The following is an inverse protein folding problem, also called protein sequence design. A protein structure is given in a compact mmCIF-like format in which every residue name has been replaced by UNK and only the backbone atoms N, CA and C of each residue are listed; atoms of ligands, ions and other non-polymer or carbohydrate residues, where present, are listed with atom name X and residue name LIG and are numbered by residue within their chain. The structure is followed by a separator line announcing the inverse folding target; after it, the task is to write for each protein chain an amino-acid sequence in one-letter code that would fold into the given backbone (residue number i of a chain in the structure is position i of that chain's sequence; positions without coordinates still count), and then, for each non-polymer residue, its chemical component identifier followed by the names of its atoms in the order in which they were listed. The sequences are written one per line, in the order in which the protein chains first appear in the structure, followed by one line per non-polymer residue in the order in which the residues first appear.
data_IF_511275649315
#
_entry.id   IF_511275649315
#
_cell.length_a   1.000
_cell.length_b   1.000
_cell.length_c   1.000
_cell.angle_alpha   90.00
_cell.angle_beta   90.00
_cell.angle_gamma   90.00
#
_symmetry.space_group_name_H-M   'P 1'
#
loop_
_entity.id
_entity.type
_entity.pdbx_description
1 polymer ?
#
# COMPACT_ATOMS: atom_id res chain seq x y z
N UNK A 1 12.30 -11.92 58.67
CA UNK A 1 12.66 -10.65 58.62
C UNK A 1 11.14 -10.14 58.09
N UNK A 2 10.51 -8.81 58.65
CA UNK A 2 9.61 -8.81 58.11
C UNK A 2 9.65 -6.95 57.76
N UNK A 3 9.31 -6.87 55.99
CA UNK A 3 10.20 -5.91 55.19
C UNK A 3 8.72 -5.11 55.33
N UNK A 4 9.16 -3.67 56.37
CA UNK A 4 8.08 -2.59 55.97
C UNK A 4 8.25 -1.88 54.97
N UNK A 5 7.60 -2.29 53.70
CA UNK A 5 7.20 -1.93 52.14
C UNK A 5 7.00 0.12 52.77
N UNK A 6 7.55 1.03 52.58
CA UNK A 6 7.29 2.43 53.36
C UNK A 6 6.39 2.43 52.00
N UNK A 7 5.07 3.39 51.77
CA UNK A 7 4.24 3.60 50.51
C UNK A 7 5.24 4.37 49.87
N UNK A 8 6.00 5.67 50.09
CA UNK A 8 6.75 6.37 49.39
C UNK A 8 7.86 5.12 48.22
N UNK A 9 8.16 4.35 48.25
CA UNK A 9 8.54 3.39 47.67
C UNK A 9 7.60 2.78 46.84
N UNK A 10 6.53 2.01 47.42
CA UNK A 10 5.90 1.84 46.51
C UNK A 10 5.09 2.55 45.63
N UNK A 11 5.09 4.08 45.85
CA UNK A 11 4.48 5.21 44.84
C UNK A 11 5.14 5.17 43.94
N UNK A 12 6.84 5.35 44.74
CA UNK A 12 8.21 5.48 43.12
C UNK A 12 7.89 4.28 42.23
N UNK A 13 7.85 3.14 42.66
CA UNK A 13 7.63 1.91 41.84
C UNK A 13 6.87 1.93 40.88
N UNK A 14 5.50 2.16 41.07
CA UNK A 14 4.12 2.53 40.39
C UNK A 14 4.85 3.59 39.01
N UNK A 15 5.27 4.96 39.49
CA UNK A 15 6.03 5.53 38.73
C UNK A 15 6.89 5.50 37.62
N UNK A 16 7.93 4.39 38.11
CA UNK A 16 8.89 3.92 37.09
C UNK A 16 7.94 2.99 36.28
N UNK A 17 7.05 1.89 36.76
CA UNK A 17 6.26 1.41 35.79
C UNK A 17 5.35 1.70 35.00
N UNK A 18 5.26 2.53 35.47
CA UNK A 18 3.81 3.96 34.52
C UNK A 18 4.79 4.64 33.40
N UNK A 19 6.10 5.25 33.78
CA UNK A 19 6.75 5.57 32.27
C UNK A 19 7.00 4.75 31.50
N UNK A 20 8.02 3.05 32.26
CA UNK A 20 8.19 2.55 30.74
C UNK A 20 6.66 2.14 30.54
N UNK A 21 5.49 1.21 30.74
CA UNK A 21 4.28 1.39 30.00
C UNK A 21 3.90 2.40 29.18
N UNK A 22 4.14 3.52 29.54
CA UNK A 22 3.80 4.72 28.63
C UNK A 22 4.76 4.82 27.75
N UNK A 23 5.95 4.68 27.75
CA UNK A 23 7.28 4.69 27.18
C UNK A 23 7.12 3.71 25.58
N UNK A 24 6.46 2.42 25.99
CA UNK A 24 6.64 1.44 25.67
C UNK A 24 5.42 1.50 24.48
N UNK A 25 4.29 2.09 25.21
CA UNK A 25 2.34 2.25 24.50
C UNK A 25 3.06 3.30 23.33
N UNK A 26 3.73 4.66 23.21
CA UNK A 26 4.16 5.81 22.41
C UNK A 26 4.81 4.58 21.26
N UNK A 27 5.94 4.23 21.80
CA UNK A 27 7.17 3.80 20.48
C UNK A 27 6.59 3.00 20.11
N UNK A 28 5.73 1.71 19.58
CA UNK A 28 5.15 0.88 19.28
C UNK A 28 4.31 1.30 18.33
N UNK A 29 2.92 2.04 18.17
CA UNK A 29 2.74 2.72 16.97
C UNK A 29 3.46 3.78 15.87
N UNK A 30 4.61 3.93 16.36
CA UNK A 30 5.65 4.91 16.00
C UNK A 30 6.02 4.41 14.35
N UNK A 31 6.51 3.69 15.03
CA UNK A 31 7.16 2.04 14.49
C UNK A 31 6.83 1.68 13.53
N UNK A 32 5.51 1.33 13.52
CA UNK A 32 4.72 0.93 12.92
C UNK A 32 4.38 1.39 11.52
N UNK A 33 3.94 3.02 11.81
CA UNK A 33 4.23 4.12 10.85
C UNK A 33 4.96 4.68 9.95
N UNK A 34 6.63 4.14 10.56
CA UNK A 34 7.42 5.03 10.23
C UNK A 34 8.21 3.28 8.81
N UNK A 35 7.50 2.43 9.23
CA UNK A 35 7.74 1.03 8.32
C UNK A 35 6.95 1.11 7.33
N UNK A 36 5.28 1.48 8.01
CA UNK A 36 4.50 1.58 6.56
C UNK A 36 4.83 2.82 6.03
N UNK A 37 5.03 4.04 5.99
CA UNK A 37 6.01 4.95 5.30
C UNK A 37 7.00 4.66 3.96
N UNK A 38 7.64 3.96 4.41
CA UNK A 38 8.91 3.24 3.97
C UNK A 38 8.54 2.20 2.77
N UNK A 39 7.77 1.81 3.44
CA UNK A 39 7.13 -0.03 2.08
C UNK A 39 6.26 1.14 1.23
N UNK A 40 5.38 1.49 1.71
CA UNK A 40 4.66 2.57 0.65
C UNK A 40 5.11 3.21 0.00
N UNK A 41 6.64 4.13 0.47
CA UNK A 41 6.82 4.68 -0.71
C UNK A 41 7.62 3.91 -1.86
N UNK A 42 8.28 2.53 -1.29
CA UNK A 42 8.73 1.32 -2.69
C UNK A 42 7.44 0.99 -3.35
N UNK A 43 6.87 0.80 -2.64
CA UNK A 43 5.31 0.85 -3.54
C UNK A 43 4.79 1.66 -4.60
N UNK A 44 4.64 2.52 -4.10
CA UNK A 44 4.42 3.69 -5.06
C UNK A 44 5.05 4.32 -5.96
N UNK A 45 6.98 3.99 -5.98
CA UNK A 45 7.72 3.78 -6.54
C UNK A 45 7.94 3.13 -7.79
N UNK A 46 7.25 1.74 -7.65
CA UNK A 46 6.78 0.48 -8.39
C UNK A 46 5.56 0.98 -9.55
N UNK A 47 4.70 1.33 -8.85
CA UNK A 47 3.11 1.95 -9.52
C UNK A 47 3.45 2.41 -10.38
N UNK A 48 4.45 3.95 -10.50
CA UNK A 48 4.65 4.61 -11.00
C UNK A 48 5.29 4.50 -12.17
N UNK A 49 6.42 3.18 -12.40
CA UNK A 49 7.34 2.72 -13.50
C UNK A 49 6.28 1.71 -13.93
N UNK A 50 4.87 1.00 -13.62
CA UNK A 50 4.23 0.60 -13.80
C UNK A 50 3.13 1.34 -15.31
N UNK A 51 2.80 2.67 -14.15
CA UNK A 51 1.67 3.31 -14.90
C UNK A 51 2.30 4.11 -16.22
N UNK A 52 3.79 4.09 -16.15
CA UNK A 52 4.64 4.78 -17.41
C UNK A 52 4.69 4.08 -18.16
N UNK A 53 4.83 2.55 -18.02
CA UNK A 53 5.08 1.70 -19.12
C UNK A 53 3.38 1.20 -19.56
N UNK A 54 2.56 1.01 -19.09
CA UNK A 54 1.25 0.95 -19.53
C UNK A 54 1.03 2.38 -20.44
N UNK A 55 1.14 3.73 -20.19
CA UNK A 55 1.21 4.70 -20.83
C UNK A 55 1.65 4.75 -22.02
N UNK A 56 3.06 4.34 -22.12
CA UNK A 56 4.16 3.78 -23.09
C UNK A 56 3.46 2.68 -24.08
N UNK A 57 2.58 1.69 -23.27
CA UNK A 57 1.82 1.06 -24.52
C UNK A 57 1.07 1.38 -25.08
N UNK A 58 0.03 1.88 -24.44
CA UNK A 58 -1.43 2.57 -24.82
C UNK A 58 -0.77 3.48 -26.10
N UNK A 59 0.32 4.27 -26.44
CA UNK A 59 0.67 5.57 -26.95
C UNK A 59 1.07 4.54 -28.35
N UNK A 60 1.27 3.37 -28.49
CA UNK A 60 1.64 3.10 -29.38
C UNK A 60 0.96 2.16 -29.82
N UNK A 61 -0.17 1.34 -28.90
CA UNK A 61 -1.37 -0.10 -29.50
C UNK A 61 -2.90 1.15 -29.23
N UNK A 62 -2.69 2.11 -28.75
CA UNK A 62 -3.86 2.77 -28.58
C UNK A 62 -4.98 1.94 -26.85
N UNK A 63 -4.65 0.96 -26.86
CA UNK A 63 -5.04 0.08 -25.73
C UNK A 63 -3.96 0.05 -24.35
N UNK A 64 -4.19 0.07 -23.06
CA UNK A 64 -3.50 -0.61 -22.10
C UNK A 64 -3.56 -2.02 -22.71
N UNK A 65 -2.51 -2.95 -21.90
CA UNK A 65 -2.37 -4.28 -22.08
C UNK A 65 -2.69 -4.61 -20.60
N UNK A 66 -2.67 -4.42 -19.32
CA UNK A 66 -3.42 -5.33 -18.71
C UNK A 66 -2.32 -6.31 -17.71
N UNK A 67 -1.28 -6.72 -18.86
CA UNK A 67 0.02 -7.60 -18.97
C UNK A 67 1.37 -7.68 -18.79
N UNK A 68 1.66 -8.01 -17.41
CA UNK A 68 3.28 -7.44 -17.41
C UNK A 68 4.11 -8.11 -18.75
N UNK A 69 3.46 -9.57 -19.07
CA UNK A 69 4.54 -9.79 -20.04
C UNK A 69 5.06 -9.61 -21.17
N UNK A 70 3.60 -8.62 -21.98
CA UNK A 70 3.87 -8.23 -22.91
C UNK A 70 4.61 -7.07 -22.82
N UNK A 71 3.93 -6.01 -21.12
CA UNK A 71 4.89 -5.14 -21.22
C UNK A 71 6.41 -4.96 -21.26
N UNK A 72 7.19 -6.70 -20.34
CA UNK A 72 8.34 -6.58 -20.54
C UNK A 72 8.67 -7.31 -22.14
N UNK A 73 8.29 -7.91 -22.59
CA UNK A 73 8.37 -8.32 -23.97
C UNK A 73 8.55 -7.34 -24.92
N UNK A 74 7.98 -5.78 -24.69
CA UNK A 74 7.89 -4.54 -24.89
C UNK A 74 8.98 -3.68 -24.95
N UNK A 75 10.27 -4.51 -24.08
CA UNK A 75 11.13 -3.86 -23.54
C UNK A 75 10.68 -2.32 -22.22
N UNK A 76 9.68 -2.43 -22.35
CA UNK A 76 8.72 -0.80 -21.00
C UNK A 76 8.79 -1.03 -19.83
N UNK A 77 9.05 -1.97 -19.10
CA UNK A 77 8.87 -2.60 -17.85
C UNK A 77 9.84 -3.74 -17.61
N UNK A 78 10.85 -3.73 -16.63
CA UNK A 78 11.55 -4.39 -16.46
C UNK A 78 10.53 -5.68 -15.83
N UNK A 79 11.44 -7.24 -15.31
CA UNK A 79 10.79 -7.95 -15.33
C UNK A 79 10.40 -7.71 -13.57
N UNK A 80 11.62 -7.86 -12.94
CA UNK A 80 11.31 -7.67 -11.40
C UNK A 80 10.97 -6.39 -11.01
N UNK A 81 10.23 -5.76 -11.59
CA UNK A 81 8.82 -4.45 -11.31
C UNK A 81 7.78 -5.21 -11.08
N UNK A 82 7.13 -6.26 -11.92
CA UNK A 82 6.17 -6.37 -11.66
C UNK A 82 5.68 -6.97 -10.24
N UNK A 83 6.76 -7.40 -9.34
CA UNK A 83 6.72 -8.00 -7.82
C UNK A 83 6.13 -6.78 -7.19
N UNK A 84 5.61 -6.82 -5.95
CA UNK A 84 5.40 -6.28 -4.84
C UNK A 84 6.38 -6.59 -3.66
N UNK A 85 7.04 -4.94 -3.41
CA UNK A 85 7.86 -4.79 -2.18
C UNK A 85 7.72 -5.58 -1.27
N UNK A 86 9.01 -5.88 -0.69
CA UNK A 86 8.38 -6.89 1.11
C UNK A 86 6.92 -7.90 1.34
N UNK A 87 6.65 -8.77 0.19
CA UNK A 87 5.66 -9.54 0.13
C UNK A 87 5.82 -11.04 -0.63
N UNK A 88 7.35 -11.50 -0.30
CA UNK A 88 7.63 -12.54 -0.69
C UNK A 88 6.98 -13.07 -1.76
N UNK A 89 7.44 -12.33 -2.82
CA UNK A 89 7.40 -12.51 -4.51
C UNK A 89 6.13 -12.14 -5.20
N UNK A 90 5.16 -11.84 -4.24
CA UNK A 90 3.42 -11.65 -4.98
C UNK A 90 4.14 -10.61 -6.13
N UNK A 91 2.46 -10.76 -7.11
CA UNK A 91 2.86 -9.66 -7.86
C UNK A 91 1.69 -8.14 -7.72
N UNK A 92 1.98 -7.32 -8.04
CA UNK A 92 0.67 -6.30 -8.42
C UNK A 92 -0.36 -7.08 -9.43
N UNK A 93 -1.64 -6.59 -8.69
CA UNK A 93 -2.85 -6.89 -9.84
C UNK A 93 -2.63 -5.79 -10.89
N UNK A 94 -3.28 -6.23 -12.25
CA UNK A 94 -2.81 -5.19 -13.23
C UNK A 94 -3.76 -5.74 -14.11
N UNK A 95 -4.82 -4.73 -14.64
CA UNK A 95 -5.93 -5.21 -15.48
C UNK A 95 -6.19 -3.51 -15.99
N UNK A 96 -7.00 -4.04 -17.51
CA UNK A 96 -6.83 -3.29 -18.33
C UNK A 96 -8.35 -3.38 -18.99
N UNK A 97 -9.25 -2.21 -19.16
CA UNK A 97 -10.28 -2.62 -20.06
C UNK A 97 -10.65 -1.26 -21.42
N UNK A 98 -11.63 -1.46 -22.17
CA UNK A 98 -11.99 -0.29 -22.77
C UNK A 98 -13.30 0.08 -22.77
N UNK A 99 -13.46 0.94 -22.15
CA UNK A 99 -15.25 1.82 -21.99
C UNK A 99 -15.64 2.38 -23.35
N UNK A 100 -16.97 2.14 -22.99
CA UNK A 100 -17.61 3.11 -24.98
C UNK A 100 -18.35 4.14 -23.87
N UNK A 101 -17.93 5.45 -24.13
CA UNK A 101 -18.41 6.41 -23.94
C UNK A 101 -19.27 7.06 -24.83
N UNK A 102 -20.32 8.26 -23.94
CA UNK A 102 -21.66 8.34 -25.03
C UNK A 102 -21.69 9.04 -26.16
N UNK A 103 -20.12 9.50 -26.35
CA UNK A 103 -20.28 10.15 -27.57
C UNK A 103 -19.39 8.88 -29.21
N UNK A 104 -19.54 7.49 -28.42
CA UNK A 104 -18.94 6.13 -29.12
C UNK A 104 -17.60 5.92 -29.03
N UNK A 105 -16.74 7.07 -28.04
CA UNK A 105 -15.67 7.32 -28.14
C UNK A 105 -14.77 6.05 -27.46
N UNK A 106 -14.14 5.44 -27.82
CA UNK A 106 -13.35 4.02 -27.01
C UNK A 106 -12.66 5.13 -25.99
N UNK A 107 -12.52 4.60 -24.46
CA UNK A 107 -11.93 4.86 -23.47
C UNK A 107 -11.24 3.78 -22.53
N UNK A 108 -9.69 3.61 -23.23
CA UNK A 108 -8.91 2.76 -22.76
C UNK A 108 -8.64 2.94 -21.07
N UNK A 109 -9.08 2.10 -20.11
CA UNK A 109 -8.76 2.47 -18.79
C UNK A 109 -7.82 1.23 -18.36
N UNK A 110 -7.08 1.43 -17.09
CA UNK A 110 -6.47 0.55 -16.47
C UNK A 110 -6.58 0.81 -14.65
N UNK A 111 -6.26 -0.47 -14.09
CA UNK A 111 -6.28 -0.17 -12.96
C UNK A 111 -4.66 -1.14 -12.31
N UNK A 112 -4.17 -1.17 -11.52
CA UNK A 112 -2.46 -1.39 -10.98
C UNK A 112 -3.17 -1.38 -9.21
N UNK A 113 -2.55 -2.44 -8.63
CA UNK A 113 -2.65 -1.91 -7.07
C UNK A 113 -2.01 -3.47 -6.44
N UNK A 114 -2.08 -3.17 -5.23
CA UNK A 114 -1.27 -4.14 -4.01
C UNK A 114 -1.86 -3.25 -2.77
N UNK A 115 -2.37 -4.33 -2.06
CA UNK A 115 -3.11 -4.81 -0.83
C UNK A 115 -2.26 -4.69 0.16
N UNK A 116 -2.69 -3.49 1.77
CA UNK A 116 -2.02 -3.76 2.69
C UNK A 116 -1.37 -4.82 2.97
N UNK A 117 -1.79 -5.83 3.31
CA UNK A 117 -1.39 -7.43 3.33
C UNK A 117 -0.47 -7.71 2.86
N UNK A 118 -0.17 -7.36 1.58
CA UNK A 118 0.82 -7.72 0.81
C UNK A 118 1.90 -6.90 0.91
N UNK A 119 1.90 -5.66 1.44
CA UNK A 119 3.48 -4.78 0.69
C UNK A 119 3.54 -4.95 2.80
N UNK A 120 2.42 -4.69 3.45
CA UNK A 120 2.67 -4.67 4.84
C UNK A 120 3.24 -6.12 5.63
N UNK A 121 2.97 -6.89 4.91
CA UNK A 121 3.66 -8.20 5.62
C UNK A 121 4.85 -8.60 6.39
N UNK A 122 4.62 -9.38 7.48
CA UNK A 122 5.65 -9.68 8.85
C UNK A 122 6.04 -8.10 10.18
N UNK A 123 4.56 -6.71 9.57
CA UNK A 123 4.41 -5.84 10.27
C UNK A 123 3.23 -6.37 11.54
N UNK A 124 3.10 -5.35 12.35
CA UNK A 124 1.61 -5.43 13.15
C UNK A 124 0.47 -5.47 12.55
N UNK A 125 -0.20 -7.00 12.68
CA UNK A 125 -1.63 -7.60 12.35
C UNK A 125 -2.31 -7.03 12.46
N UNK A 126 -2.76 -6.43 14.08
CA UNK A 126 -3.93 -5.70 14.67
C UNK A 126 -3.81 -4.05 14.11
N UNK A 127 -2.15 -3.28 13.40
CA UNK A 127 -2.37 -2.29 13.08
C UNK A 127 -2.60 -2.28 11.19
N UNK A 128 -2.43 -3.25 11.03
CA UNK A 128 -2.94 -3.92 9.31
C UNK A 128 -4.43 -3.97 9.30
N UNK A 129 -4.99 -4.85 10.18
CA UNK A 129 -6.33 -4.70 10.17
C UNK A 129 -6.99 -3.83 10.24
N UNK A 130 -7.05 -3.04 11.41
CA UNK A 130 -7.38 -1.34 11.19
C UNK A 130 -7.27 -0.34 10.36
N UNK A 131 -6.16 -0.65 9.51
CA UNK A 131 -5.77 0.01 7.93
C UNK A 131 -7.05 -0.85 7.20
N UNK A 132 -6.80 -1.92 7.13
CA UNK A 132 -8.21 -2.00 6.29
C UNK A 132 -9.18 -2.00 6.91
N UNK A 133 -9.62 -2.33 8.06
CA UNK A 133 -11.00 -1.60 8.83
C UNK A 133 -11.20 -0.17 8.11
N UNK A 134 -10.44 0.91 8.57
CA UNK A 134 -11.05 2.36 8.23
C UNK A 134 -10.78 2.34 6.91
N UNK A 135 -10.08 1.76 5.74
CA UNK A 135 -10.42 1.61 4.16
C UNK A 135 -11.72 1.35 3.96
N UNK A 136 -11.84 0.71 3.98
CA UNK A 136 -13.49 -0.24 3.64
C UNK A 136 -14.22 0.80 4.06
N UNK A 137 -14.28 0.87 5.65
CA UNK A 137 -15.41 1.98 6.14
C UNK A 137 -15.72 3.17 5.40
N UNK A 138 -14.31 3.72 5.03
CA UNK A 138 -14.63 4.88 3.83
C UNK A 138 -14.64 4.57 2.27
N UNK A 139 -15.20 3.41 2.20
CA UNK A 139 -15.23 3.10 0.84
C UNK A 139 -13.91 2.70 0.04
N UNK A 140 -13.15 3.07 0.66
CA UNK A 140 -11.83 3.30 -0.02
C UNK A 140 -11.24 1.64 -0.69
N UNK A 141 -10.11 1.42 -1.43
CA UNK A 141 -9.37 0.30 -1.69
C UNK A 141 -8.95 0.24 -0.76
N UNK A 142 -8.39 -1.02 0.33
CA UNK A 142 -7.47 -1.25 0.78
C UNK A 142 -6.14 -1.54 0.84
N UNK A 143 -5.34 -0.48 0.29
CA UNK A 143 -3.46 -0.80 -0.49
C UNK A 143 -3.74 0.67 -0.85
N UNK A 144 -2.35 0.03 -2.09
CA UNK A 144 -2.13 1.46 -2.88
C UNK A 144 -2.65 0.76 -4.44
N UNK A 145 -3.49 2.11 -4.97
CA UNK A 145 -3.52 1.83 -6.30
C UNK A 145 -3.68 3.04 -7.29
N UNK A 146 -3.10 2.49 -8.28
CA UNK A 146 -3.11 3.46 -9.44
C UNK A 146 -4.24 3.06 -11.05
N UNK A 147 -5.20 4.23 -11.15
CA UNK A 147 -6.19 4.17 -12.57
C UNK A 147 -7.37 3.47 -11.75
N UNK A 148 -8.18 3.24 -12.25
CA UNK A 148 -9.31 2.68 -12.41
C UNK A 148 -10.16 2.00 -13.54
N UNK A 149 -10.68 1.07 -13.20
CA UNK A 149 -11.13 0.03 -14.95
C UNK A 149 -12.74 0.50 -15.33
N UNK A 150 -13.58 1.87 -14.45
CA UNK A 150 -14.61 2.36 -14.39
C UNK A 150 -14.50 3.53 -14.50
N UNK A 151 -14.15 4.58 -14.45
CA UNK A 151 -13.73 6.25 -14.42
C UNK A 151 -12.53 6.37 -15.14
N UNK A 152 -12.37 7.47 -16.51
CA UNK A 152 -11.11 8.07 -16.68
C UNK A 152 -10.87 9.08 -15.94
N UNK A 153 -9.80 8.53 -14.90
CA UNK A 153 -8.98 9.23 -13.82
C UNK A 153 -7.44 9.95 -13.93
N UNK A 154 -7.31 9.94 -15.08
CA UNK A 154 -6.03 9.62 -16.18
C UNK A 154 -4.64 8.94 -15.15
N UNK A 155 -5.26 7.46 -14.93
CA UNK A 155 -4.59 6.86 -14.10
C UNK A 155 -3.58 7.62 -13.14
N UNK A 156 -4.85 8.26 -12.18
CA UNK A 156 -4.06 9.04 -10.89
C UNK A 156 -3.71 7.66 -9.66
N UNK A 157 -2.96 8.48 -8.91
CA UNK A 157 -2.90 6.98 -7.60
C UNK A 157 -4.04 7.57 -6.51
N UNK A 158 -4.25 6.47 -5.55
CA UNK A 158 -5.51 6.82 -4.39
C UNK A 158 -4.71 7.86 -3.02
N UNK A 159 -3.37 8.09 -3.46
CA UNK A 159 -2.93 9.10 -2.67
C UNK A 159 -2.08 10.31 -2.96
N UNK A 160 -2.58 10.66 -4.33
CA UNK A 160 -2.54 12.16 -4.86
C UNK A 160 -3.83 12.65 -4.81
#
# INVERSE_FOLDING_TARGET
MNLKINNNYLLFACVVILTLLCFNSINSPIRFDKKRTERELAVKKRLIKIRTAEQKYRLKYRAYTGDFGKLIQEGLLADSLQYIPFSDHKKFSLQATTEIGKSGRQIPLMECSASFRDYLDGLDENSINNLIEKANNSGNFPGLKIGDLTTDNNNAGNWE
#
